data_IF_923487079995
#
_entry.id   IF_923487079995
#
_cell.length_a   1.000
_cell.length_b   1.000
_cell.length_c   1.000
_cell.angle_alpha   90.00
_cell.angle_beta   90.00
_cell.angle_gamma   90.00
#
_symmetry.space_group_name_H-M   'P 1'
#
loop_
_entity.id
_entity.type
_entity.pdbx_description
1 polymer ?
#
# COMPACT_ATOMS: atom_id res chain seq x y z
N UNK A 1 18.94 -16.70 17.75
CA UNK A 1 18.00 -17.38 17.43
C UNK A 1 17.18 -17.32 18.06
N UNK A 2 16.53 -16.45 19.61
CA UNK A 2 15.76 -15.66 19.95
C UNK A 2 15.02 -14.72 19.00
N UNK A 3 16.05 -13.81 18.44
CA UNK A 3 15.33 -12.77 17.14
C UNK A 3 15.08 -13.10 16.10
N UNK A 4 15.65 -14.55 15.41
CA UNK A 4 15.44 -14.87 14.25
C UNK A 4 13.61 -15.79 14.49
N UNK A 5 13.37 -16.28 15.66
CA UNK A 5 12.18 -16.79 16.30
C UNK A 5 11.22 -15.36 16.58
N UNK A 6 11.33 -14.41 16.90
CA UNK A 6 10.85 -13.59 17.31
C UNK A 6 10.31 -12.81 15.98
N UNK A 7 11.54 -12.66 15.28
CA UNK A 7 10.71 -11.83 13.59
C UNK A 7 9.54 -13.23 12.97
N UNK A 8 9.94 -14.34 13.01
CA UNK A 8 9.03 -15.31 12.17
C UNK A 8 7.97 -15.33 12.94
N UNK A 9 7.55 -15.16 14.28
CA UNK A 9 6.63 -15.00 14.63
C UNK A 9 6.18 -13.29 14.44
N UNK A 10 6.20 -12.79 14.60
CA UNK A 10 5.93 -11.60 14.31
C UNK A 10 5.23 -11.34 13.00
N UNK A 11 6.08 -11.76 12.03
CA UNK A 11 5.51 -12.40 10.88
C UNK A 11 4.35 -13.38 10.41
N UNK A 12 4.15 -14.32 11.39
CA UNK A 12 2.90 -14.88 10.87
C UNK A 12 1.84 -13.85 11.64
N UNK A 13 2.08 -12.92 12.63
CA UNK A 13 0.43 -12.51 12.91
C UNK A 13 0.65 -11.74 12.60
N UNK A 14 1.14 -11.29 11.55
CA UNK A 14 0.80 -9.72 10.70
C UNK A 14 -0.10 -10.66 9.35
N UNK A 15 -1.01 -9.54 9.22
CA UNK A 15 -1.93 -10.17 7.99
C UNK A 15 -2.82 -8.87 7.44
N UNK A 16 -2.98 -8.20 6.34
CA UNK A 16 -3.31 -7.05 5.81
C UNK A 16 -4.50 -7.24 4.71
N UNK A 17 -5.57 -6.91 4.72
CA UNK A 17 -6.63 -7.07 3.62
C UNK A 17 -6.91 -5.68 3.07
N UNK A 18 -6.86 -5.49 1.68
CA UNK A 18 -7.49 -4.27 0.72
C UNK A 18 -8.44 -4.35 0.73
N UNK A 19 -9.32 -3.23 1.41
CA UNK A 19 -10.77 -3.34 1.88
C UNK A 19 -11.65 -2.53 0.54
N UNK A 20 -10.72 -1.46 -0.18
CA UNK A 20 -10.99 -0.60 -1.85
C UNK A 20 -10.07 -0.06 -1.71
N UNK A 21 -10.07 0.46 -3.35
CA UNK A 21 -9.43 1.04 -3.85
C UNK A 21 -10.21 2.20 -4.38
N UNK A 22 -9.90 3.24 -4.45
CA UNK A 22 -10.44 4.57 -5.35
C UNK A 22 -9.79 5.29 -6.17
N UNK A 23 -10.24 5.05 -7.50
CA UNK A 23 -9.30 5.62 -8.27
C UNK A 23 -9.76 6.12 -9.63
N UNK A 24 -10.17 7.53 -9.99
CA UNK A 24 -10.38 7.98 -11.13
C UNK A 24 -9.77 8.27 -12.48
N UNK A 25 -9.74 8.39 -13.36
CA UNK A 25 -9.26 8.62 -14.76
C UNK A 25 -8.82 9.81 -14.64
N UNK A 26 -9.54 10.72 -14.30
CA UNK A 26 -9.23 12.03 -14.36
C UNK A 26 -8.56 13.22 -13.19
N UNK A 27 -8.12 12.05 -12.37
CA UNK A 27 -7.63 12.46 -11.01
C UNK A 27 -6.18 12.07 -10.62
N UNK A 28 -5.20 12.52 -10.18
CA UNK A 28 -3.57 12.44 -10.29
C UNK A 28 -3.61 11.70 -8.92
N UNK A 29 -4.40 11.17 -8.05
CA UNK A 29 -4.53 10.79 -7.00
C UNK A 29 -5.36 8.94 -6.98
N UNK A 30 -4.66 8.24 -6.24
CA UNK A 30 -5.14 6.57 -5.86
C UNK A 30 -5.35 6.54 -4.46
N UNK A 31 -6.64 6.84 -3.83
CA UNK A 31 -6.73 6.12 -2.69
C UNK A 31 -6.74 4.42 -2.34
N UNK A 32 -6.38 3.86 -1.14
CA UNK A 32 -6.61 2.49 -0.96
C UNK A 32 -6.92 2.43 0.49
N UNK A 33 -8.00 1.78 1.13
CA UNK A 33 -8.08 1.87 2.59
C UNK A 33 -7.61 0.23 2.68
N UNK A 34 -6.59 -0.01 3.63
CA UNK A 34 -5.83 -1.25 4.10
C UNK A 34 -5.99 -1.61 5.53
N UNK A 35 -6.83 -2.88 5.75
CA UNK A 35 -6.96 -2.77 7.07
C UNK A 35 -5.81 -4.00 7.63
N UNK A 36 -5.19 -3.71 9.07
CA UNK A 36 -4.62 -4.60 9.05
C UNK A 36 -5.52 -6.17 10.08
N UNK A 37 -5.99 -7.02 9.34
CA UNK A 37 -6.59 -7.95 10.20
C UNK A 37 -5.59 -9.02 10.67
N UNK A 38 -4.12 -8.89 11.62
CA UNK A 38 -3.37 -9.21 11.83
C UNK A 38 -3.38 -9.12 13.21
N UNK A 39 -2.31 -9.59 13.94
CA UNK A 39 -2.52 -9.87 15.85
C UNK A 39 -1.60 -8.65 16.19
N UNK A 40 -0.90 -7.85 15.57
CA UNK A 40 0.31 -7.05 16.18
C UNK A 40 0.00 -5.61 14.92
N UNK A 41 0.41 -4.47 15.67
CA UNK A 41 0.43 -3.44 14.74
C UNK A 41 1.97 -3.56 13.94
N UNK A 42 1.33 -3.04 13.05
CA UNK A 42 2.47 -2.40 11.39
C UNK A 42 2.95 -1.34 11.42
N UNK A 43 4.53 -1.69 11.72
CA UNK A 43 4.99 -0.45 11.76
C UNK A 43 6.48 -0.36 10.91
N UNK A 44 7.45 0.76 10.71
CA UNK A 44 6.79 2.19 10.77
C UNK A 44 5.65 1.97 9.66
N UNK A 45 5.35 2.75 9.57
CA UNK A 45 4.54 3.00 8.28
C UNK A 45 5.34 3.31 7.19
N UNK A 46 5.65 4.51 7.16
CA UNK A 46 6.63 4.75 5.94
C UNK A 46 7.94 3.58 5.19
N UNK A 47 7.96 2.35 6.43
CA UNK A 47 8.61 1.53 5.70
C UNK A 47 7.98 0.40 4.82
N UNK A 48 6.47 0.71 4.35
CA UNK A 48 5.76 0.02 3.80
C UNK A 48 6.04 0.08 2.66
N UNK A 49 6.26 -0.93 1.60
CA UNK A 49 6.53 -1.31 -0.32
C UNK A 49 5.42 -0.70 -0.57
N UNK A 50 5.32 0.13 -1.20
CA UNK A 50 3.74 0.15 -2.39
C UNK A 50 3.98 0.53 -3.92
N UNK A 51 3.42 -0.58 -4.92
CA UNK A 51 3.50 -0.57 -5.95
C UNK A 51 2.47 -0.65 -7.16
N UNK A 52 2.41 0.32 -7.53
CA UNK A 52 1.32 0.04 -8.79
C UNK A 52 1.02 -0.53 -10.52
N UNK A 53 0.70 -1.88 -10.40
CA UNK A 53 1.16 -2.66 -11.57
C UNK A 53 0.18 -2.76 -12.87
N UNK A 54 0.28 -2.50 -13.88
CA UNK A 54 -0.22 -2.96 -14.90
C UNK A 54 0.53 -3.85 -15.97
N UNK A 55 -0.11 -5.31 -15.95
CA UNK A 55 0.13 -6.41 -16.33
C UNK A 55 0.20 -6.13 -17.90
N UNK A 56 1.77 -6.49 -18.34
CA UNK A 56 2.11 -6.36 -19.50
C UNK A 56 2.46 -5.01 -20.03
N UNK A 57 2.57 -4.31 -19.04
CA UNK A 57 3.04 -2.47 -19.23
C UNK A 57 4.53 -2.81 -18.33
N UNK A 58 4.85 -2.63 -17.05
CA UNK A 58 5.48 -2.71 -16.09
C UNK A 58 4.73 -2.64 -14.83
N UNK A 59 5.96 -1.90 -13.52
CA UNK A 59 5.62 -1.73 -12.30
C UNK A 59 5.84 -0.39 -11.66
N UNK A 60 5.45 0.60 -11.13
CA UNK A 60 6.02 1.47 -10.16
C UNK A 60 6.28 1.64 -8.86
N UNK A 61 7.23 1.76 -8.86
CA UNK A 61 7.63 1.90 -7.46
C UNK A 61 7.24 2.77 -6.74
N UNK A 62 6.43 3.23 -5.72
CA UNK A 62 6.31 4.44 -5.35
C UNK A 62 6.77 4.63 -3.89
N UNK A 63 7.49 5.81 -3.72
CA UNK A 63 8.29 6.06 -2.55
C UNK A 63 7.39 6.65 -1.53
N UNK A 64 7.63 6.71 -0.34
CA UNK A 64 7.02 7.33 0.39
C UNK A 64 7.60 8.57 0.49
N UNK A 65 6.54 9.29 0.99
CA UNK A 65 6.62 11.06 0.64
C UNK A 65 5.37 11.69 1.21
N UNK A 66 5.58 12.38 2.63
CA UNK A 66 4.57 13.12 3.16
C UNK A 66 4.05 13.91 2.63
N UNK A 67 4.81 14.81 1.46
CA UNK A 67 4.77 16.25 0.69
C UNK A 67 3.61 15.94 -0.21
N UNK A 68 3.54 14.56 -0.57
CA UNK A 68 2.73 13.81 -1.73
C UNK A 68 3.15 14.21 -3.24
N UNK A 69 4.37 14.08 -3.51
CA UNK A 69 4.92 14.55 -4.83
C UNK A 69 4.84 13.07 -6.08
N UNK A 70 4.45 13.48 -7.23
CA UNK A 70 4.28 12.48 -8.34
C UNK A 70 5.45 10.86 -8.06
N UNK A 71 4.76 9.94 -8.34
CA UNK A 71 4.75 8.22 -8.19
C UNK A 71 5.63 8.66 -6.48
N UNK A 72 4.98 9.28 -5.74
CA UNK A 72 4.93 8.80 -3.80
C UNK A 72 3.47 8.27 -3.19
N UNK A 73 3.66 7.40 -2.37
CA UNK A 73 2.78 7.65 -1.60
C UNK A 73 2.65 8.37 0.12
N UNK A 74 1.87 8.88 0.54
CA UNK A 74 1.59 8.11 2.11
C UNK A 74 0.57 8.30 2.99
N UNK A 75 0.32 7.79 4.11
CA UNK A 75 -0.54 7.87 4.83
C UNK A 75 -1.64 9.24 4.82
N UNK A 76 -3.00 8.82 4.87
CA UNK A 76 -3.75 10.24 5.35
C UNK A 76 -4.69 9.61 6.50
N UNK A 77 -4.87 10.39 7.72
CA UNK A 77 -4.09 11.42 7.67
C UNK A 77 -2.48 11.11 8.43
N UNK A 78 -2.06 12.28 8.13
CA UNK A 78 -0.36 11.99 8.42
C UNK A 78 0.01 11.15 9.63
N UNK A 79 1.27 10.43 10.05
CA UNK A 79 1.36 10.23 11.29
C UNK A 79 0.70 9.53 11.78
N UNK A 80 -0.64 8.95 11.17
CA UNK A 80 -1.51 7.52 11.36
C UNK A 80 -0.65 6.35 11.93
N UNK A 81 -1.00 5.80 12.97
CA UNK A 81 0.00 4.28 13.12
C UNK A 81 -1.46 3.07 12.84
N UNK A 82 -0.43 2.29 12.21
CA UNK A 82 -1.14 1.49 11.84
C UNK A 82 -1.41 0.03 12.87
N UNK A 83 -2.17 0.29 14.09
CA UNK A 83 -2.68 -0.96 14.99
C UNK A 83 -3.44 -1.89 14.66
N UNK A 84 -3.64 -3.20 15.38
CA UNK A 84 -4.61 -3.53 15.30
C UNK A 84 -5.81 -3.56 15.11
N UNK A 85 -6.35 -4.20 13.86
CA UNK A 85 -8.36 -3.78 13.56
C UNK A 85 -8.49 -2.36 12.70
N UNK A 86 -7.50 -1.78 12.58
CA UNK A 86 -7.10 -0.35 12.27
C UNK A 86 -6.90 -0.22 10.73
N UNK A 87 -7.84 0.67 10.24
CA UNK A 87 -7.57 0.49 8.74
C UNK A 87 -6.63 2.17 8.39
N UNK A 88 -5.86 1.80 7.82
CA UNK A 88 -5.01 3.14 7.17
C UNK A 88 -5.70 3.26 5.74
N UNK A 89 -5.51 4.60 5.68
CA UNK A 89 -5.79 5.06 3.97
C UNK A 89 -4.25 5.47 3.67
N UNK A 90 -4.18 4.50 2.18
CA UNK A 90 -3.03 5.34 1.38
C UNK A 90 -3.53 6.27 0.61
N UNK A 91 -2.72 7.49 0.54
CA UNK A 91 -3.21 8.26 -1.09
C UNK A 91 -1.75 8.49 -1.85
N UNK A 92 -1.65 7.59 -2.69
CA UNK A 92 -1.04 7.90 -3.64
C UNK A 92 -0.88 8.82 -4.78
N UNK A 93 0.10 9.36 -4.99
CA UNK A 93 0.13 10.38 -6.15
C UNK A 93 0.48 9.85 -7.57
N UNK A 94 0.18 9.57 -8.47
CA UNK A 94 0.45 8.52 -9.84
C UNK A 94 1.53 9.16 -10.31
N UNK A 95 2.82 8.35 -10.55
CA UNK A 95 3.48 8.70 -11.30
C UNK A 95 3.69 9.32 -12.90
N UNK A 96 4.52 9.83 -13.45
CA UNK A 96 4.70 9.88 -14.81
C UNK A 96 5.09 8.98 -15.17
N UNK A 97 3.76 9.07 -16.55
CA UNK A 97 3.15 7.76 -17.37
C UNK A 97 2.89 6.51 -16.61
N UNK A 98 2.51 6.66 -15.81
CA UNK A 98 0.93 5.85 -15.48
C UNK A 98 0.35 5.46 -16.38
N UNK A 99 -0.24 4.30 -16.77
CA UNK A 99 -1.18 4.45 -17.72
C UNK A 99 -2.52 5.04 -17.39
N UNK A 100 -3.13 5.57 -18.22
CA UNK A 100 -4.92 6.58 -18.17
C UNK A 100 -5.75 5.86 -18.53
N UNK A 101 -5.54 4.47 -19.15
CA UNK A 101 -6.72 3.54 -20.03
C UNK A 101 -7.51 3.13 -18.68
N UNK A 102 -8.59 2.39 -18.96
CA UNK A 102 -9.47 1.61 -17.85
C UNK A 102 -8.56 0.33 -18.20
N UNK A 103 -7.44 0.30 -18.35
CA UNK A 103 -7.09 -1.47 -18.10
C UNK A 103 -7.20 -1.42 -16.41
N UNK A 104 -6.86 -2.92 -16.22
CA UNK A 104 -6.75 -3.76 -15.70
C UNK A 104 -5.40 -3.52 -14.55
N UNK A 105 -5.53 -2.71 -13.35
CA UNK A 105 -4.45 -2.87 -12.39
C UNK A 105 -4.36 -3.36 -10.95
N UNK A 106 -2.91 -2.84 -10.75
CA UNK A 106 -2.78 -3.93 -9.80
C UNK A 106 -1.89 -3.00 -8.42
N UNK A 107 -2.78 -3.26 -7.17
CA UNK A 107 -2.13 -2.27 -6.41
C UNK A 107 -1.42 -3.40 -5.56
N UNK A 108 -0.35 -3.71 -5.15
CA UNK A 108 0.59 -4.63 -4.24
C UNK A 108 1.25 -3.63 -3.44
N UNK A 109 1.14 -4.48 -2.11
CA UNK A 109 1.73 -3.95 -0.98
C UNK A 109 2.60 -4.62 0.00
N UNK A 110 3.94 -4.39 0.84
CA UNK A 110 4.25 -5.39 1.66
C UNK A 110 4.58 -4.30 2.69
N UNK A 111 4.18 -5.28 3.70
CA UNK A 111 4.89 -4.52 4.90
C UNK A 111 6.34 -4.65 5.57
N UNK A 112 6.51 -4.23 6.48
CA UNK A 112 8.00 -4.04 6.76
C UNK A 112 8.83 -5.29 7.09
N UNK A 113 7.82 -6.15 7.82
CA UNK A 113 7.97 -7.50 8.00
C UNK A 113 8.04 -8.80 7.18
N UNK A 114 7.15 -8.04 6.17
CA UNK A 114 7.43 -8.74 4.56
C UNK A 114 5.62 -9.59 4.18
N UNK A 115 4.66 -9.16 5.24
CA UNK A 115 3.69 -9.64 4.09
C UNK A 115 2.96 -8.79 3.18
N UNK A 116 2.32 -9.54 2.63
CA UNK A 116 2.38 -9.22 1.06
C UNK A 116 0.56 -9.24 1.07
N UNK A 117 -0.27 -7.63 0.73
CA UNK A 117 -1.80 -7.22 0.44
C UNK A 117 -1.58 -7.07 -1.30
N UNK A 118 -2.59 -7.58 -1.79
CA UNK A 118 -2.91 -6.77 -3.10
C UNK A 118 -4.24 -7.14 -3.98
N UNK A 119 -4.51 -6.16 -4.58
CA UNK A 119 -6.09 -5.73 -5.41
C UNK A 119 -5.58 -5.32 -6.51
N UNK A 120 -6.86 -5.89 -6.97
CA UNK A 120 -7.09 -5.41 -8.29
C UNK A 120 -7.57 -4.13 -8.74
N UNK A 121 -7.53 -3.17 -9.01
CA UNK A 121 -8.88 -2.18 -9.58
C UNK A 121 -8.43 -1.43 -11.13
N UNK A 122 -9.63 -0.79 -11.72
CA UNK A 122 -9.87 -0.13 -12.58
C UNK A 122 -9.78 1.74 -12.61
N UNK A 123 -9.35 2.39 -13.61
CA UNK A 123 -9.33 4.16 -13.41
C UNK A 123 -10.84 3.93 -13.95
N UNK A 124 -11.43 4.43 -13.59
CA UNK A 124 -12.68 5.26 -14.23
C UNK A 124 -13.13 6.88 -14.57
#
# INVERSE_FOLDING_TARGET
>A
MESANEAAVRRIGTDVEILGIASDSSEPEIEAWVKNVGIYSIGPVAAVDVFLITPGEGYFALKYDSTGGPGSWRESPLGSSWDRSEVLNLQMVIPQGFPVSESYHILRLATPNGVIGEEAFERW
#
